data_IF_210242402749
#
_entry.id   IF_210242402749
#
_cell.length_a   1.000
_cell.length_b   1.000
_cell.length_c   1.000
_cell.angle_alpha   90.00
_cell.angle_beta   90.00
_cell.angle_gamma   90.00
#
_symmetry.space_group_name_H-M   'P 1'
#
loop_
_entity.id
_entity.type
_entity.pdbx_description
1 polymer ?
#
# COMPACT_ATOMS: atom_id res chain seq x y z
N UNK A 1 -2.78 -13.11 -18.48
CA UNK A 1 -2.75 -13.00 -18.50
C UNK A 1 -2.37 -13.75 -18.45
N UNK A 2 -2.12 -12.82 -18.20
CA UNK A 2 -2.21 -13.18 -17.59
C UNK A 2 -0.82 -14.03 -17.95
N UNK A 3 -0.24 -13.59 -18.24
CA UNK A 3 0.39 -14.21 -18.55
C UNK A 3 0.41 -15.43 -18.52
N UNK A 4 0.23 -15.42 -18.39
CA UNK A 4 0.46 -16.34 -18.14
C UNK A 4 0.40 -17.06 -18.69
N UNK A 5 1.09 -17.29 -18.64
CA UNK A 5 1.38 -18.53 -19.45
C UNK A 5 0.92 -19.12 -18.94
N UNK A 6 1.22 -19.47 -19.41
CA UNK A 6 0.79 -20.44 -19.40
C UNK A 6 0.96 -21.04 -18.92
N UNK A 7 1.53 -21.51 -18.91
CA UNK A 7 1.68 -22.10 -18.45
C UNK A 7 1.44 -22.16 -17.31
N UNK A 8 1.79 -21.44 -17.44
CA UNK A 8 1.41 -21.13 -16.27
C UNK A 8 0.68 -21.08 -15.75
N UNK A 9 0.02 -20.95 -15.72
CA UNK A 9 -0.22 -20.80 -15.49
C UNK A 9 -0.63 -21.54 -14.22
N UNK A 10 -1.60 -21.56 -14.89
CA UNK A 10 -1.67 -22.11 -13.78
C UNK A 10 -1.16 -22.33 -13.47
N UNK A 11 -0.89 -23.17 -13.52
CA UNK A 11 -0.21 -22.84 -12.68
C UNK A 11 0.66 -21.78 -12.17
N UNK A 12 -0.06 -21.93 -12.04
CA UNK A 12 0.71 -20.60 -11.85
C UNK A 12 2.00 -21.19 -12.00
N UNK A 13 2.12 -20.71 -12.98
CA UNK A 13 3.26 -21.26 -13.50
C UNK A 13 4.22 -21.34 -12.72
N UNK A 14 5.53 -21.83 -12.75
CA UNK A 14 6.37 -22.12 -11.65
C UNK A 14 6.72 -20.39 -11.92
N UNK A 15 6.91 -19.53 -12.70
CA UNK A 15 7.57 -18.25 -12.46
C UNK A 15 6.13 -17.12 -12.53
N UNK A 16 5.82 -16.95 -11.23
CA UNK A 16 5.21 -15.75 -10.73
C UNK A 16 5.53 -14.22 -11.24
N UNK A 17 5.16 -13.05 -11.51
CA UNK A 17 5.45 -12.02 -11.44
C UNK A 17 4.78 -11.52 -10.17
N UNK A 18 5.53 -11.16 -9.29
CA UNK A 18 4.52 -10.22 -8.12
C UNK A 18 3.85 -8.68 -8.49
N UNK A 19 3.23 -8.57 -7.75
CA UNK A 19 2.28 -6.91 -7.84
C UNK A 19 3.16 -6.13 -6.88
N UNK A 20 2.97 -4.89 -6.67
CA UNK A 20 3.21 -3.98 -5.99
C UNK A 20 1.77 -2.81 -5.76
N UNK A 21 1.98 -2.62 -4.20
CA UNK A 21 1.33 -1.55 -4.11
C UNK A 21 1.93 -0.13 -3.68
N UNK A 22 1.33 0.86 -5.01
CA UNK A 22 1.72 2.04 -4.44
C UNK A 22 0.77 3.19 -3.38
N UNK A 23 1.05 3.77 -2.27
CA UNK A 23 0.41 4.43 -2.28
C UNK A 23 0.86 5.76 -1.42
N UNK A 24 -0.19 6.58 -1.77
CA UNK A 24 0.39 8.46 -2.27
C UNK A 24 -0.76 8.92 -0.72
N UNK A 25 -0.07 9.09 0.34
CA UNK A 25 -1.12 10.16 1.43
C UNK A 25 -0.99 11.29 1.19
N UNK A 26 -1.95 12.05 0.98
CA UNK A 26 -1.86 13.42 0.76
C UNK A 26 -2.86 14.19 1.74
N UNK A 27 -3.10 15.28 2.11
CA UNK A 27 -4.27 15.82 3.13
C UNK A 27 -5.25 16.03 2.85
N UNK A 28 -6.15 15.48 1.75
CA UNK A 28 -7.71 14.86 1.38
C UNK A 28 -7.56 13.90 1.15
N UNK A 29 -7.15 13.36 0.31
CA UNK A 29 -7.32 11.91 -0.25
C UNK A 29 -6.03 10.93 -0.25
N UNK A 30 -6.70 9.52 0.28
CA UNK A 30 -4.85 8.55 -0.09
C UNK A 30 -5.25 8.06 -1.68
N UNK A 31 -4.01 7.97 -2.67
CA UNK A 31 -4.68 7.56 -3.35
C UNK A 31 -3.49 6.62 -3.96
N UNK A 32 -4.28 5.61 -4.06
CA UNK A 32 -3.54 4.03 -4.34
C UNK A 32 -3.38 3.06 -5.76
N UNK A 33 -2.30 2.61 -5.69
CA UNK A 33 -2.67 1.94 -7.18
C UNK A 33 -1.87 0.34 -6.96
N UNK A 34 -2.15 -0.48 -8.19
CA UNK A 34 -1.90 -1.79 -8.21
C UNK A 34 -0.94 -2.13 -9.16
N UNK A 35 0.10 -2.30 -9.36
CA UNK A 35 0.93 -2.20 -10.34
C UNK A 35 2.18 -3.38 -10.63
N UNK A 36 1.97 -4.14 -12.05
CA UNK A 36 2.75 -4.72 -12.00
C UNK A 36 4.12 -5.17 -11.99
N UNK A 37 5.07 -5.97 -11.75
CA UNK A 37 6.41 -5.39 -11.65
C UNK A 37 7.21 -4.99 -12.71
N UNK A 38 7.09 -5.00 -13.88
CA UNK A 38 7.38 -3.88 -14.75
C UNK A 38 6.80 -2.16 -14.69
N UNK A 39 6.08 -2.30 -13.85
CA UNK A 39 5.74 -0.76 -13.51
C UNK A 39 4.06 -0.71 -14.04
N UNK A 40 3.34 -1.89 -14.98
CA UNK A 40 2.46 -1.19 -15.39
C UNK A 40 1.32 -1.06 -14.34
N UNK A 41 0.33 0.46 -14.47
CA UNK A 41 -0.97 0.05 -13.54
C UNK A 41 -1.60 -0.71 -13.76
N UNK A 42 -2.09 -1.28 -12.65
CA UNK A 42 -3.27 -2.50 -13.36
C UNK A 42 -4.50 -1.87 -12.69
N UNK A 43 -4.35 -1.52 -11.76
CA UNK A 43 -6.02 -0.67 -10.58
C UNK A 43 -5.51 0.65 -10.38
N UNK A 44 -6.15 1.17 -9.70
CA UNK A 44 -6.49 2.61 -9.29
C UNK A 44 -7.49 3.00 -8.56
N UNK A 45 -7.62 3.94 -7.19
CA UNK A 45 -8.69 4.03 -6.43
C UNK A 45 -8.08 4.99 -5.27
N UNK A 46 -9.05 5.69 -4.69
CA UNK A 46 -8.69 6.42 -4.06
C UNK A 46 -10.02 6.83 -2.60
N UNK A 47 -9.20 7.00 -1.55
CA UNK A 47 -10.13 7.14 0.12
C UNK A 47 -9.74 8.47 0.40
N UNK A 48 -10.75 8.87 1.04
CA UNK A 48 -10.74 10.61 2.21
C UNK A 48 -9.23 10.30 2.90
N UNK A 49 -8.98 11.25 3.59
CA UNK A 49 -7.73 11.66 4.60
C UNK A 49 -8.60 11.73 5.59
N UNK A 50 -9.12 10.48 6.63
CA UNK A 50 -9.62 10.91 7.53
C UNK A 50 -8.79 11.61 8.85
N UNK A 51 -8.79 12.58 9.64
CA UNK A 51 -8.07 13.66 9.79
C UNK A 51 -8.04 13.23 11.34
N UNK A 52 -9.12 13.08 11.32
CA UNK A 52 -10.24 13.10 12.98
C UNK A 52 -9.15 12.43 14.05
N UNK A 53 -9.56 12.23 15.15
CA UNK A 53 -8.69 11.89 16.35
C UNK A 53 -7.05 11.67 16.04
N UNK A 54 -6.60 12.70 15.45
CA UNK A 54 -5.14 12.84 15.15
C UNK A 54 -4.69 11.53 14.48
N UNK A 55 -5.86 11.56 12.79
CA UNK A 55 -5.43 10.76 11.81
C UNK A 55 -4.92 9.34 12.37
N UNK A 56 -5.71 9.05 12.98
CA UNK A 56 -5.56 7.15 14.17
C UNK A 56 -6.38 6.33 13.09
N UNK A 57 -7.38 6.80 12.13
CA UNK A 57 -7.82 6.14 11.31
C UNK A 57 -7.05 5.84 9.78
N UNK A 58 -6.62 6.40 9.68
CA UNK A 58 -5.99 6.49 8.40
C UNK A 58 -5.12 5.22 7.73
N UNK A 59 -4.26 4.61 8.65
CA UNK A 59 -3.62 3.62 8.30
C UNK A 59 -5.10 2.63 8.33
N UNK A 60 -5.49 2.63 8.93
CA UNK A 60 -6.63 1.29 9.16
C UNK A 60 -7.71 1.66 7.43
N UNK A 61 -7.87 2.72 7.24
CA UNK A 61 -9.07 2.58 6.25
C UNK A 61 -7.97 2.68 4.75
N UNK A 62 -6.65 2.80 4.70
CA UNK A 62 -5.59 1.89 3.96
C UNK A 62 -5.48 0.92 3.75
N UNK A 63 -5.37 0.08 4.97
CA UNK A 63 -5.65 -1.35 5.06
C UNK A 63 -7.15 -1.96 4.66
N UNK A 64 -7.92 -1.57 5.27
CA UNK A 64 -9.32 -2.27 4.61
C UNK A 64 -9.55 -1.88 3.52
N UNK A 65 -8.75 -0.63 2.36
CA UNK A 65 -9.62 -0.44 1.02
C UNK A 65 -8.42 -1.42 -0.07
N UNK A 66 -7.11 -1.56 0.81
CA UNK A 66 -6.48 -2.29 -0.07
C UNK A 66 -6.66 -3.93 0.33
N UNK A 67 -7.43 -4.82 1.34
CA UNK A 67 -7.88 -5.78 1.69
C UNK A 67 -9.22 -5.99 0.66
N UNK A 68 -10.02 -4.98 0.50
CA UNK A 68 -10.99 -5.08 -0.03
C UNK A 68 -10.57 -5.09 -2.12
N UNK A 69 -10.11 -4.20 -2.56
CA UNK A 69 -9.39 -3.95 -3.69
C UNK A 69 -9.14 -5.33 -4.33
N UNK A 70 -7.93 -5.72 -3.21
CA UNK A 70 -7.13 -6.85 -3.25
C UNK A 70 -8.22 -8.16 -3.69
N UNK A 71 -9.36 -8.29 -3.05
CA UNK A 71 -10.41 -9.31 -3.31
C UNK A 71 -11.43 -9.01 -4.05
N UNK A 72 -11.60 -8.03 -4.82
CA UNK A 72 -12.10 -7.35 -5.55
C UNK A 72 -11.63 -8.04 -7.20
N UNK A 73 -10.52 -7.91 -6.90
CA UNK A 73 -9.67 -8.20 -7.96
C UNK A 73 -9.07 -9.81 -8.27
N UNK A 74 -9.61 -10.32 -7.37
CA UNK A 74 -9.54 -11.90 -7.06
C UNK A 74 -8.10 -12.27 -7.12
N UNK A 75 -7.22 -11.38 -6.13
CA UNK A 75 -5.88 -11.58 -6.16
C UNK A 75 -5.76 -11.73 -4.39
N UNK A 76 -4.81 -12.20 -4.17
CA UNK A 76 -4.46 -12.02 -2.31
C UNK A 76 -3.61 -11.65 -2.41
N UNK A 77 -3.01 -11.15 -0.80
CA UNK A 77 -2.15 -10.42 -0.60
C UNK A 77 -0.49 -11.23 -0.55
N UNK A 78 -0.47 -12.44 -0.98
CA UNK A 78 0.88 -13.14 -1.59
C UNK A 78 0.92 -12.80 -2.45
N UNK A 79 0.27 -12.70 -2.88
CA UNK A 79 0.55 -11.98 -4.63
C UNK A 79 1.29 -10.88 -4.79
N UNK A 80 1.46 -9.43 -3.76
CA UNK A 80 2.30 -8.68 -3.59
C UNK A 80 3.39 -8.60 -3.04
N UNK A 81 5.11 -8.16 -3.80
CA UNK A 81 5.84 -8.48 -2.92
C UNK A 81 5.86 -7.32 -2.18
N UNK A 82 5.20 -6.45 -2.02
CA UNK A 82 5.22 -5.15 -1.23
C UNK A 82 4.24 -3.96 -1.59
N UNK A 83 4.55 -2.71 -0.45
CA UNK A 83 3.91 -1.59 -0.66
C UNK A 83 4.47 -0.24 -0.50
N UNK A 84 4.53 0.78 -1.44
CA UNK A 84 5.10 1.91 -1.19
C UNK A 84 4.73 2.80 -0.70
N UNK A 85 5.19 3.87 0.06
CA UNK A 85 4.13 4.48 0.60
C UNK A 85 5.04 5.94 0.74
N UNK A 86 4.29 7.02 0.26
CA UNK A 86 4.85 8.10 0.23
C UNK A 86 4.14 9.03 0.84
N UNK A 87 3.93 10.38 1.87
CA UNK A 87 3.65 10.86 2.45
C UNK A 87 4.33 12.52 3.05
N UNK A 88 3.60 13.63 3.52
CA UNK A 88 3.86 14.38 3.50
C UNK A 88 5.06 14.44 5.11
N UNK A 89 6.03 15.25 5.31
CA UNK A 89 6.50 15.33 6.53
C UNK A 89 8.35 14.70 6.57
N UNK A 90 8.98 14.69 7.69
CA UNK A 90 10.21 13.72 7.43
C UNK A 90 9.94 12.33 7.75
N UNK A 91 10.57 11.77 7.05
CA UNK A 91 10.50 10.36 6.94
C UNK A 91 11.75 9.82 7.52
N UNK A 92 12.69 8.95 8.69
CA UNK A 92 13.46 8.43 8.93
C UNK A 92 14.22 7.05 8.24
N UNK A 93 15.04 6.82 7.96
CA UNK A 93 15.35 5.36 6.99
C UNK A 93 14.24 4.44 7.46
N UNK A 94 14.19 4.18 9.12
CA UNK A 94 13.47 2.67 9.35
C UNK A 94 12.04 3.43 9.03
N UNK A 95 11.03 4.30 9.00
CA UNK A 95 10.17 4.49 8.37
C UNK A 95 9.17 5.34 9.16
N UNK A 96 10.01 5.99 10.72
CA UNK A 96 9.38 6.57 11.44
C UNK A 96 8.84 7.96 11.01
N UNK A 97 8.18 8.43 11.50
CA UNK A 97 7.61 9.66 11.22
C UNK A 97 7.40 10.78 12.56
N UNK A 98 8.16 11.56 12.73
CA UNK A 98 7.90 12.62 14.28
C UNK A 98 6.41 13.23 14.13
N UNK A 99 6.17 14.12 12.66
CA UNK A 99 5.04 14.58 12.72
C UNK A 99 4.63 14.84 11.92
N UNK A 100 3.76 14.37 11.06
CA UNK A 100 2.91 14.89 9.90
C UNK A 100 1.84 15.53 9.97
N UNK A 101 2.17 16.97 10.10
CA UNK A 101 1.26 17.99 10.45
C UNK A 101 -0.33 18.06 9.55
N UNK A 102 -0.10 17.83 8.43
CA UNK A 102 -1.04 17.77 7.24
C UNK A 102 -1.94 16.70 7.63
N UNK A 103 -1.48 15.71 8.09
CA UNK A 103 -2.48 14.55 8.50
C UNK A 103 -2.59 14.50 9.87
N UNK A 104 -2.45 15.41 11.23
CA UNK A 104 -2.62 15.66 11.97
C UNK A 104 -2.01 13.84 12.99
N UNK A 105 -1.32 13.42 12.16
CA UNK A 105 -0.74 12.49 13.06
C UNK A 105 0.58 12.74 13.63
N UNK A 106 1.02 12.52 15.02
CA UNK A 106 1.98 12.41 15.93
C UNK A 106 2.97 11.45 15.81
N UNK A 107 4.02 11.39 16.50
CA UNK A 107 5.44 10.51 16.00
C UNK A 107 5.00 9.25 16.35
N UNK A 108 5.57 8.29 15.42
CA UNK A 108 4.94 7.04 14.97
C UNK A 108 6.06 6.65 14.12
N UNK A 109 5.10 4.81 13.73
CA UNK A 109 5.84 4.67 12.69
C UNK A 109 4.92 3.31 11.78
N UNK A 110 4.53 4.97 10.73
CA UNK A 110 3.39 4.14 10.12
C UNK A 110 3.66 3.03 9.04
N UNK A 111 5.00 2.85 8.50
CA UNK A 111 5.36 1.57 7.84
C UNK A 111 5.47 0.51 8.82
N UNK A 112 5.36 0.20 9.99
CA UNK A 112 5.98 -0.90 10.61
C UNK A 112 4.05 -1.49 10.91
N UNK A 113 3.32 -0.07 11.06
CA UNK A 113 1.41 -0.41 11.48
C UNK A 113 0.98 -0.84 10.19
N UNK A 114 1.45 -0.34 8.89
CA UNK A 114 0.63 -0.71 8.11
C UNK A 114 1.24 -2.16 7.52
N UNK A 115 2.71 -2.82 7.72
CA UNK A 115 2.10 -3.93 7.68
C UNK A 115 2.33 -5.03 8.44
N UNK A 116 2.22 -4.56 9.34
CA UNK A 116 1.17 -5.45 10.25
C UNK A 116 -0.22 -5.21 10.50
N UNK A 117 -0.77 -4.54 9.81
CA UNK A 117 -2.46 -4.36 9.08
C UNK A 117 -2.44 -4.99 7.81
N UNK A 118 -1.33 -5.24 6.99
CA UNK A 118 -1.20 -6.37 6.05
C UNK A 118 -0.69 -7.75 5.92
N UNK A 119 -0.98 -7.99 6.69
CA UNK A 119 -0.44 -9.57 7.46
C UNK A 119 1.44 -9.68 7.16
N UNK A 120 1.78 -8.78 7.42
CA UNK A 120 3.57 -8.76 7.22
C UNK A 120 3.59 -8.52 6.06
N UNK A 121 3.14 -7.25 5.11
CA UNK A 121 3.21 -7.60 3.86
C UNK A 121 4.61 -6.28 3.83
N UNK A 122 6.03 -6.31 3.31
CA UNK A 122 6.52 -5.59 3.58
C UNK A 122 6.01 -4.19 2.90
N UNK A 123 6.37 -3.14 3.64
CA UNK A 123 6.32 -1.73 3.37
C UNK A 123 6.93 -0.81 3.65
N UNK A 124 7.79 0.06 2.59
CA UNK A 124 8.62 0.78 2.68
C UNK A 124 7.66 2.41 2.39
N UNK A 125 8.39 3.60 3.48
CA UNK A 125 7.96 4.40 3.00
C UNK A 125 9.09 5.53 2.98
N UNK A 126 8.53 6.93 2.30
CA UNK A 126 9.31 7.78 1.69
C UNK A 126 8.60 9.70 1.81
N UNK A 127 9.09 10.24 1.83
CA UNK A 127 8.95 11.72 1.75
C UNK A 127 8.11 12.02 0.50
N UNK A 128 7.03 13.13 0.28
CA UNK A 128 6.71 13.30 -1.15
C UNK A 128 7.60 14.69 -1.48
#
# INVERSE_FOLDING_TARGET
>A
MFEMDPADSGKRGTHMSLKCIGIDIGGTSVKLGIFEEDGTLVKKWEVPTRKEEDGKYILGDIAASIRRTVKESRLELSDFSGAGMGFPGPVLPDGHCEVCVNLGWKAGNPQQELSRLLDGMVVKSGND
#
